data_IF_379513691479
#
_entry.id   IF_379513691479
#
_cell.length_a   1.000
_cell.length_b   1.000
_cell.length_c   1.000
_cell.angle_alpha   90.00
_cell.angle_beta   90.00
_cell.angle_gamma   90.00
#
_symmetry.space_group_name_H-M   'P 1'
#
loop_
_entity.id
_entity.type
_entity.pdbx_description
1 polymer ?
#
# COMPACT_ATOMS: atom_id res chain seq x y z
N UNK A 1 11.00 -41.30 49.70
CA UNK A 1 12.06 -40.94 50.35
C UNK A 1 11.07 -39.55 49.44
N UNK A 2 10.14 -38.71 49.91
CA UNK A 2 10.30 -38.12 50.93
C UNK A 2 9.63 -36.31 50.25
N UNK A 3 8.35 -35.96 50.08
CA UNK A 3 7.47 -34.86 50.78
C UNK A 3 7.73 -33.76 50.48
N UNK A 4 6.96 -32.82 50.31
CA UNK A 4 5.82 -32.67 50.86
C UNK A 4 5.53 -31.03 50.23
N UNK A 5 4.37 -30.72 49.68
CA UNK A 5 2.73 -30.77 50.12
C UNK A 5 2.85 -29.28 50.99
N UNK A 6 2.63 -28.07 50.46
CA UNK A 6 1.48 -27.33 51.58
C UNK A 6 0.50 -26.62 50.60
N UNK A 7 -0.72 -26.48 50.37
CA UNK A 7 -2.33 -25.63 49.93
C UNK A 7 -2.16 -24.71 51.59
N UNK A 8 -2.36 -23.39 51.24
CA UNK A 8 -3.71 -23.36 51.95
C UNK A 8 -4.50 -21.90 50.92
N UNK A 9 -5.33 -22.14 50.55
CA UNK A 9 -6.66 -21.81 51.20
C UNK A 9 -6.51 -20.04 51.67
N UNK A 10 -7.26 -19.29 51.42
CA UNK A 10 -8.43 -19.24 50.89
C UNK A 10 -9.27 -18.18 51.92
N UNK A 11 -9.62 -16.84 52.52
CA UNK A 11 -10.69 -16.29 53.02
C UNK A 11 -10.43 -14.70 52.69
N UNK A 12 -11.51 -14.49 51.84
CA UNK A 12 -12.78 -13.75 51.95
C UNK A 12 -12.60 -12.66 52.95
N UNK A 13 -13.22 -11.49 52.32
CA UNK A 13 -14.35 -10.31 52.78
C UNK A 13 -14.12 -9.80 54.29
N UNK A 14 -14.03 -8.48 54.65
CA UNK A 14 -14.53 -7.63 55.38
C UNK A 14 -14.07 -6.98 56.84
N UNK A 15 -13.80 -5.69 56.05
CA UNK A 15 -14.60 -4.65 57.16
C UNK A 15 -13.71 -4.36 58.63
N UNK A 16 -12.50 -3.63 58.50
CA UNK A 16 -12.83 -2.97 60.28
C UNK A 16 -12.21 -1.80 59.50
N UNK A 17 -13.32 -0.52 59.51
CA UNK A 17 -13.44 0.46 59.83
C UNK A 17 -12.33 1.24 60.73
N UNK A 18 -11.63 2.37 59.95
CA UNK A 18 -11.82 3.61 61.05
C UNK A 18 -9.99 4.33 60.73
N UNK A 19 -9.94 5.49 60.18
CA UNK A 19 -8.88 5.75 60.10
C UNK A 19 -8.74 7.02 58.61
N UNK A 20 -9.10 7.94 58.38
CA UNK A 20 -8.98 9.23 57.92
C UNK A 20 -8.04 9.91 58.84
N UNK A 21 -6.93 10.38 58.07
CA UNK A 21 -6.69 11.95 57.68
C UNK A 21 -6.04 11.78 56.53
N UNK A 22 -6.61 12.98 55.30
CA UNK A 22 -6.33 13.74 54.57
C UNK A 22 -4.83 13.57 54.60
N UNK A 23 -4.16 13.41 53.11
CA UNK A 23 -3.14 14.31 53.28
C UNK A 23 -1.68 13.62 53.75
N UNK A 24 -0.95 13.49 51.90
CA UNK A 24 0.48 13.65 51.93
C UNK A 24 0.32 12.94 50.58
N UNK A 25 0.61 13.37 49.46
CA UNK A 25 0.82 13.76 48.25
C UNK A 25 1.66 12.74 48.09
N UNK A 26 2.57 11.46 47.84
CA UNK A 26 3.06 10.93 47.08
C UNK A 26 2.73 11.07 45.27
N UNK A 27 3.08 12.05 44.97
CA UNK A 27 3.30 12.25 43.40
C UNK A 27 4.49 11.33 43.17
N UNK A 28 4.01 10.15 42.81
CA UNK A 28 4.98 9.37 42.16
C UNK A 28 5.46 10.09 41.14
N UNK A 29 6.74 11.25 40.60
CA UNK A 29 7.12 11.71 39.99
C UNK A 29 8.01 10.78 38.94
N UNK A 30 7.07 10.44 37.73
CA UNK A 30 7.72 9.62 37.06
C UNK A 30 8.50 10.33 36.49
N UNK A 31 9.89 9.94 36.73
CA UNK A 31 10.92 11.11 36.30
C UNK A 31 10.79 11.22 34.22
N UNK A 32 10.32 12.26 33.97
CA UNK A 32 10.23 12.75 32.42
C UNK A 32 11.91 12.67 32.05
N UNK A 33 11.82 11.12 31.23
CA UNK A 33 13.14 11.82 30.31
C UNK A 33 12.79 12.59 29.48
N UNK A 34 13.74 13.66 29.50
CA UNK A 34 13.34 14.64 27.99
C UNK A 34 13.18 13.66 26.88
N UNK A 35 12.13 14.33 26.21
CA UNK A 35 12.45 13.89 24.70
C UNK A 35 13.25 13.87 23.83
N UNK A 36 14.39 13.24 23.67
CA UNK A 36 15.34 13.83 23.11
C UNK A 36 14.81 14.58 21.70
N UNK A 37 15.08 15.58 21.28
CA UNK A 37 15.03 16.40 20.02
C UNK A 37 15.45 15.72 18.84
N UNK A 38 14.57 16.15 17.78
CA UNK A 38 14.62 15.27 16.40
C UNK A 38 16.31 15.80 15.80
N UNK A 39 17.16 15.03 15.29
CA UNK A 39 18.61 15.39 15.03
C UNK A 39 18.09 16.32 13.29
N UNK A 40 19.15 17.15 13.05
CA UNK A 40 19.37 18.11 11.73
C UNK A 40 19.56 16.55 10.15
N UNK A 41 19.94 15.50 10.80
CA UNK A 41 20.43 14.35 9.58
C UNK A 41 18.49 13.73 9.78
N UNK A 42 17.88 13.60 10.97
CA UNK A 42 16.77 12.99 10.52
C UNK A 42 15.42 13.95 9.61
N UNK A 43 15.79 15.25 10.20
CA UNK A 43 15.10 16.32 9.40
C UNK A 43 15.13 16.18 7.85
N UNK A 44 16.64 16.58 7.57
CA UNK A 44 16.58 16.14 6.20
C UNK A 44 16.27 14.63 5.49
N UNK A 45 16.59 13.97 5.94
CA UNK A 45 16.27 12.42 5.36
C UNK A 45 14.86 12.32 5.25
N UNK A 46 13.80 12.66 6.20
CA UNK A 46 12.40 12.98 6.23
C UNK A 46 12.13 13.34 5.13
N UNK A 47 12.51 15.05 5.32
CA UNK A 47 12.43 16.03 3.70
C UNK A 47 12.65 15.01 2.51
N UNK A 48 14.02 14.44 2.13
CA UNK A 48 14.63 13.75 1.27
C UNK A 48 13.03 12.40 0.61
N UNK A 49 12.91 11.61 1.66
CA UNK A 49 12.13 10.89 2.04
C UNK A 49 10.27 10.99 1.37
N UNK A 50 10.36 12.17 1.55
CA UNK A 50 9.09 12.72 1.26
C UNK A 50 8.96 13.43 -0.21
N UNK A 51 10.14 14.13 -0.57
CA UNK A 51 10.16 14.14 -2.03
C UNK A 51 10.09 13.18 -3.34
N UNK A 52 11.02 12.14 -2.38
CA UNK A 52 11.36 10.56 -3.31
C UNK A 52 10.15 9.61 -3.28
N UNK A 53 8.87 10.49 -2.38
CA UNK A 53 7.99 9.14 -2.38
C UNK A 53 6.16 9.92 -2.99
N UNK A 54 6.60 11.26 -3.23
CA UNK A 54 5.31 11.68 -4.24
C UNK A 54 4.03 11.89 -2.83
N UNK A 55 4.70 11.37 -2.02
CA UNK A 55 3.82 11.77 -0.85
C UNK A 55 2.92 12.95 -0.31
N UNK A 56 1.67 13.02 -0.60
CA UNK A 56 1.71 15.01 -1.13
C UNK A 56 2.31 16.41 -0.28
N UNK A 57 2.80 17.14 -0.92
CA UNK A 57 3.59 18.48 -0.57
C UNK A 57 2.55 18.64 0.45
N UNK A 58 0.91 18.34 0.85
CA UNK A 58 -0.34 18.39 1.41
C UNK A 58 0.15 18.31 2.95
N UNK A 59 1.26 17.43 3.38
CA UNK A 59 1.47 16.30 4.58
C UNK A 59 2.56 16.45 4.91
N UNK A 60 3.70 17.10 4.57
CA UNK A 60 4.77 17.98 5.03
C UNK A 60 4.33 18.44 6.55
N UNK A 61 4.77 18.22 7.52
CA UNK A 61 4.00 18.97 8.99
C UNK A 61 4.74 19.78 8.89
N UNK A 62 3.89 21.00 8.53
CA UNK A 62 4.53 22.20 8.64
C UNK A 62 5.94 22.59 10.04
N UNK A 63 5.92 21.37 10.83
CA UNK A 63 6.59 21.82 12.21
C UNK A 63 7.46 20.82 12.49
N UNK A 64 8.22 20.01 11.74
CA UNK A 64 9.05 18.78 11.56
C UNK A 64 10.07 19.32 12.79
N UNK A 65 10.47 20.72 13.28
CA UNK A 65 11.26 20.76 14.06
C UNK A 65 11.00 20.50 15.95
N UNK A 66 9.50 20.77 15.96
CA UNK A 66 8.91 19.72 17.09
C UNK A 66 8.49 18.27 17.19
N UNK A 67 8.70 17.31 16.17
CA UNK A 67 8.66 16.45 16.67
C UNK A 67 9.70 15.48 17.68
N UNK A 68 9.93 14.50 18.10
CA UNK A 68 10.58 13.96 18.93
C UNK A 68 11.58 12.95 18.08
N UNK A 69 12.59 12.52 18.76
CA UNK A 69 13.38 11.62 18.15
C UNK A 69 12.72 10.13 17.57
N UNK A 70 11.60 9.59 18.34
CA UNK A 70 11.24 8.18 18.46
C UNK A 70 10.11 8.73 17.12
N UNK A 71 9.16 9.62 17.29
CA UNK A 71 8.23 10.27 16.25
C UNK A 71 9.17 10.15 14.78
N UNK A 72 10.14 10.70 14.81
CA UNK A 72 11.02 10.57 13.77
C UNK A 72 11.49 9.59 13.23
N UNK A 73 12.10 8.90 13.81
CA UNK A 73 12.47 7.58 13.32
C UNK A 73 11.13 7.06 13.11
N UNK A 74 10.14 6.54 13.62
CA UNK A 74 8.87 5.98 13.22
C UNK A 74 8.38 6.75 11.72
N UNK A 75 8.71 8.13 11.46
CA UNK A 75 7.79 8.43 10.45
C UNK A 75 9.07 8.33 8.91
N UNK A 76 10.47 7.93 9.37
CA UNK A 76 11.38 7.41 8.41
C UNK A 76 11.09 6.53 7.85
N UNK A 77 10.50 5.43 9.12
CA UNK A 77 10.15 3.82 8.67
C UNK A 77 9.11 3.82 8.13
N UNK A 78 8.28 4.65 8.27
CA UNK A 78 7.09 4.63 7.42
C UNK A 78 7.10 4.97 6.17
N UNK A 79 8.04 5.90 5.89
CA UNK A 79 8.21 6.61 4.84
C UNK A 79 9.18 5.66 3.70
N UNK A 80 10.20 4.99 4.34
CA UNK A 80 10.93 3.93 3.76
C UNK A 80 10.25 2.49 3.10
N UNK A 81 9.29 2.21 3.82
CA UNK A 81 8.21 1.29 3.72
C UNK A 81 7.24 1.87 2.69
N UNK A 82 6.61 2.83 2.45
CA UNK A 82 6.14 3.32 1.44
C UNK A 82 6.61 3.21 -0.14
N UNK A 83 7.81 3.89 0.33
CA UNK A 83 9.13 4.10 -0.88
C UNK A 83 9.29 2.52 -1.41
N UNK A 84 9.18 1.95 -0.97
CA UNK A 84 9.76 0.23 -0.82
C UNK A 84 8.85 -0.42 -1.86
N UNK A 85 7.13 -0.10 -0.95
CA UNK A 85 6.19 -0.27 -1.67
C UNK A 85 5.61 0.20 -3.19
N UNK A 86 6.18 1.18 -3.14
CA UNK A 86 6.09 2.03 -4.37
C UNK A 86 7.08 1.51 -5.10
N UNK A 87 8.11 1.17 -5.23
CA UNK A 87 9.24 0.23 -6.06
C UNK A 87 8.97 -0.98 -6.08
N UNK A 88 8.35 -1.32 -5.47
CA UNK A 88 7.87 -2.92 -6.00
C UNK A 88 6.97 -2.62 -6.68
N UNK A 89 5.52 -1.72 -6.65
CA UNK A 89 4.72 -1.55 -7.08
C UNK A 89 4.93 -1.02 -8.75
N UNK A 90 5.96 -0.22 -9.19
CA UNK A 90 6.24 0.54 -10.08
C UNK A 90 7.24 -0.80 -11.00
N UNK A 91 7.95 -1.38 -9.78
CA UNK A 91 8.39 -3.01 -10.51
C UNK A 91 7.48 -4.08 -10.94
N UNK A 92 6.43 -4.32 -10.50
CA UNK A 92 5.54 -4.90 -10.76
C UNK A 92 4.65 -4.48 -12.48
N UNK A 93 4.61 -2.94 -12.63
CA UNK A 93 4.01 -2.52 -13.03
C UNK A 93 5.00 -1.77 -14.38
N UNK A 94 6.28 -2.76 -14.32
CA UNK A 94 7.45 -1.84 -15.19
C UNK A 94 7.28 -3.63 -16.11
N UNK A 95 7.60 -4.42 -15.35
CA UNK A 95 7.24 -6.17 -15.79
C UNK A 95 5.46 -6.00 -16.35
N UNK A 96 4.55 -4.81 -16.67
CA UNK A 96 3.22 -4.96 -16.61
C UNK A 96 2.91 -4.41 -18.18
N UNK A 97 2.37 -4.93 -18.78
CA UNK A 97 1.61 -4.11 -20.19
C UNK A 97 2.47 -3.57 -21.15
N UNK A 98 3.57 -3.52 -21.68
CA UNK A 98 4.14 -3.08 -23.37
C UNK A 98 2.69 -3.03 -23.69
N UNK A 99 2.14 -2.22 -24.28
CA UNK A 99 0.90 -1.89 -25.01
C UNK A 99 1.31 -2.74 -26.08
N UNK A 100 0.58 -3.36 -26.77
CA UNK A 100 0.68 -4.32 -28.21
C UNK A 100 0.01 -3.37 -29.18
N UNK A 101 1.13 -2.55 -29.96
CA UNK A 101 1.01 -1.74 -31.31
C UNK A 101 0.45 -2.63 -32.38
N UNK A 102 0.93 -3.09 -32.51
CA UNK A 102 0.79 -4.23 -33.39
C UNK A 102 -0.50 -5.07 -33.79
N UNK A 103 -0.51 -5.65 -32.57
CA UNK A 103 -2.05 -6.26 -32.10
C UNK A 103 -3.24 -5.71 -32.20
N UNK A 104 -3.11 -4.44 -31.40
CA UNK A 104 -4.00 -3.15 -31.87
C UNK A 104 -4.41 -2.40 -33.24
N UNK A 105 -3.50 -2.62 -33.56
CA UNK A 105 -3.36 -1.54 -34.92
C UNK A 105 -3.57 -2.80 -36.40
N UNK A 106 -4.05 -4.07 -35.78
CA UNK A 106 -4.95 -5.25 -36.59
C UNK A 106 -6.33 -5.06 -36.42
N UNK A 107 -6.45 -5.66 -35.12
CA UNK A 107 -8.07 -5.09 -34.20
C UNK A 107 -8.94 -3.70 -35.13
N UNK A 108 -7.75 -2.88 -34.91
CA UNK A 108 -8.54 -1.67 -35.22
C UNK A 108 -8.69 -1.78 -37.13
N UNK A 109 -7.69 -1.81 -37.68
CA UNK A 109 -8.21 -1.99 -39.14
C UNK A 109 -9.25 -3.19 -39.30
N UNK A 110 -9.25 -4.33 -38.87
CA UNK A 110 -10.47 -4.69 -38.88
C UNK A 110 -11.79 -4.92 -38.65
N UNK A 111 -11.72 -3.90 -37.28
CA UNK A 111 -13.17 -3.11 -37.15
C UNK A 111 -13.57 -1.99 -38.10
N UNK A 112 -12.50 -1.33 -38.49
CA UNK A 112 -12.53 -0.26 -39.59
C UNK A 112 -13.35 -0.86 -41.01
N UNK A 113 -12.63 -1.80 -41.36
CA UNK A 113 -12.81 -2.63 -42.36
C UNK A 113 -14.31 -2.91 -42.37
N UNK A 114 -15.21 -3.91 -41.26
CA UNK A 114 -16.30 -4.17 -40.82
C UNK A 114 -17.13 -3.27 -41.03
N UNK A 115 -16.59 -2.08 -40.52
CA UNK A 115 -17.63 -0.87 -40.52
C UNK A 115 -17.92 -0.08 -41.91
N UNK A 116 -16.58 -0.46 -42.46
CA UNK A 116 -17.13 0.48 -43.79
C UNK A 116 -17.35 -0.33 -45.03
N UNK A 117 -17.59 -1.58 -44.86
CA UNK A 117 -17.57 -2.44 -46.19
C UNK A 117 -19.70 -2.97 -46.07
N UNK A 118 -19.74 -2.67 -45.10
CA UNK A 118 -21.11 -3.02 -45.09
C UNK A 118 -22.18 -1.99 -45.60
N UNK A 119 -22.52 -1.96 -47.12
CA UNK A 119 -22.76 -0.98 -47.64
C UNK A 119 -24.73 -0.61 -47.15
N UNK A 120 -25.08 -1.05 -46.19
CA UNK A 120 -25.90 -0.45 -45.20
C UNK A 120 -26.17 -0.27 -44.11
N UNK A 121 -24.94 -0.38 -43.94
CA UNK A 121 -25.01 0.10 -42.10
C UNK A 121 -24.52 2.24 -42.19
N UNK A 122 -25.08 2.22 -40.93
CA UNK A 122 -24.99 3.68 -40.51
C UNK A 122 -23.52 3.74 -40.17
N UNK A 123 -22.80 4.71 -40.80
CA UNK A 123 -21.35 4.71 -40.00
C UNK A 123 -21.44 5.06 -38.50
N UNK A 124 -20.57 4.47 -37.71
CA UNK A 124 -20.93 4.29 -36.18
C UNK A 124 -20.46 5.72 -35.59
N UNK A 125 -20.73 6.15 -34.81
CA UNK A 125 -20.01 7.07 -33.74
C UNK A 125 -18.54 6.71 -33.69
N UNK A 126 -18.18 8.06 -32.94
CA UNK A 126 -16.42 7.51 -32.89
C UNK A 126 -16.75 6.97 -31.48
N UNK A 127 -17.33 6.99 -30.54
CA UNK A 127 -17.19 6.72 -29.16
C UNK A 127 -17.84 5.11 -29.45
N UNK A 128 -18.83 4.67 -29.94
CA UNK A 128 -19.79 3.31 -30.69
C UNK A 128 -18.36 2.22 -31.35
N UNK A 129 -17.14 3.16 -31.99
CA UNK A 129 -16.65 2.28 -32.75
C UNK A 129 -15.43 2.20 -31.72
N UNK A 130 -14.67 3.19 -30.74
CA UNK A 130 -13.52 3.00 -30.27
C UNK A 130 -14.05 2.17 -29.30
N UNK A 131 -15.30 1.76 -28.41
CA UNK A 131 -15.42 1.05 -27.68
C UNK A 131 -15.59 -0.54 -28.62
N UNK A 132 -15.93 -0.61 -29.37
CA UNK A 132 -15.67 -1.71 -30.19
C UNK A 132 -14.90 -2.35 -30.76
N UNK A 133 -13.41 -1.40 -30.71
CA UNK A 133 -12.06 -1.84 -31.15
C UNK A 133 -11.50 -1.92 -29.60
N UNK A 134 -11.71 -1.39 -28.72
CA UNK A 134 -11.15 -2.33 -27.00
C UNK A 134 -12.08 -3.40 -26.91
N UNK A 135 -13.18 -3.90 -27.13
CA UNK A 135 -14.09 -5.09 -26.81
C UNK A 135 -13.11 -5.90 -27.39
N UNK A 136 -13.24 -5.75 -28.92
CA UNK A 136 -12.34 -6.64 -30.12
C UNK A 136 -11.13 -7.24 -29.51
N UNK A 137 -10.39 -5.95 -29.03
CA UNK A 137 -8.73 -6.03 -28.31
C UNK A 137 -8.43 -7.19 -27.48
N UNK A 138 -9.30 -6.96 -26.49
CA UNK A 138 -9.84 -7.64 -25.28
C UNK A 138 -9.57 -8.95 -25.56
N UNK A 139 -10.83 -9.54 -26.51
CA UNK A 139 -10.41 -11.05 -27.30
C UNK A 139 -9.11 -11.60 -28.27
N UNK A 140 -8.79 -10.39 -28.87
CA UNK A 140 -7.74 -10.81 -29.68
C UNK A 140 -6.36 -11.20 -28.50
N UNK A 141 -6.34 -10.42 -27.03
CA UNK A 141 -4.90 -10.35 -26.19
C UNK A 141 -5.61 -12.00 -25.52
N UNK A 142 -6.70 -12.10 -25.63
CA UNK A 142 -7.14 -13.57 -24.77
C UNK A 142 -6.81 -14.53 -25.74
N UNK A 143 -7.04 -14.85 -27.22
CA UNK A 143 -6.60 -15.56 -28.36
C UNK A 143 -4.63 -15.46 -28.25
N UNK A 144 -4.27 -14.70 -27.77
CA UNK A 144 -2.97 -15.04 -28.48
C UNK A 144 -2.62 -15.70 -27.02
N UNK A 145 -2.88 -15.24 -25.63
CA UNK A 145 -2.42 -16.00 -24.71
C UNK A 145 -2.87 -17.22 -24.79
N UNK A 146 -3.89 -17.41 -25.21
CA UNK A 146 -4.35 -19.58 -25.55
C UNK A 146 -3.62 -19.84 -26.40
N UNK A 147 -3.08 -18.80 -27.71
CA UNK A 147 -2.25 -19.65 -28.69
C UNK A 147 -0.87 -19.71 -28.25
N UNK A 148 -0.37 -19.12 -27.09
CA UNK A 148 0.68 -18.70 -26.42
C UNK A 148 0.90 -20.14 -25.62
N UNK A 149 0.02 -20.40 -24.77
CA UNK A 149 -0.25 -21.97 -24.36
C UNK A 149 -0.24 -22.78 -24.77
N UNK A 150 -0.76 -23.01 -26.13
CA UNK A 150 -1.32 -24.16 -26.69
C UNK A 150 0.53 -24.35 -26.99
N UNK A 151 1.07 -23.34 -27.60
CA UNK A 151 2.45 -23.75 -28.36
C UNK A 151 3.71 -23.83 -27.40
N UNK A 152 3.36 -23.56 -26.27
CA UNK A 152 4.19 -24.75 -24.52
C UNK A 152 3.71 -25.61 -24.16
N UNK A 153 2.17 -26.57 -24.93
CA UNK A 153 2.00 -27.88 -24.83
C UNK A 153 2.51 -28.32 -25.35
N UNK A 154 3.45 -27.64 -26.85
CA UNK A 154 3.89 -28.81 -27.33
C UNK A 154 2.85 -28.81 -28.87
N UNK A 155 1.45 -28.15 -28.74
CA UNK A 155 0.39 -28.53 -29.86
C UNK A 155 1.01 -27.74 -31.22
N UNK A 156 2.52 -27.32 -31.36
CA UNK A 156 2.98 -27.36 -32.57
C UNK A 156 4.15 -28.28 -33.00
N UNK A 157 4.22 -29.25 -33.00
CA UNK A 157 5.43 -30.19 -33.20
C UNK A 157 5.20 -30.36 -34.94
#
# INVERSE_FOLDING_TARGET
>A
MDKSKSEKKGESLGDLFSGVPTDASHASKSKEVPEKEITQAQMNLIKELYEETNYARSYCPENLAQISREVANKHIQTLKDLKSRQYQERKNHETGVVFDKIGFGMVYKLVWRASSEDKLATKPSRAVFFDRVIGEYKLFKEAQDECRQFVKDGGLK
#
